data_IF_255478023760
#
_entry.id   IF_255478023760
#
_cell.length_a   1.000
_cell.length_b   1.000
_cell.length_c   1.000
_cell.angle_alpha   90.00
_cell.angle_beta   90.00
_cell.angle_gamma   90.00
#
_symmetry.space_group_name_H-M   'P 1'
#
loop_
_entity.id
_entity.type
_entity.pdbx_description
1 polymer ?
#
# COMPACT_ATOMS: atom_id res chain seq x y z
N UNK A 1 -13.18 17.80 1.06
CA UNK A 1 -12.99 16.57 1.72
C UNK A 1 -11.88 16.27 2.96
N UNK A 2 -10.64 17.30 2.46
CA UNK A 2 -9.70 17.04 3.57
C UNK A 2 -10.00 18.01 4.84
N UNK A 3 -11.11 19.27 4.82
CA UNK A 3 -11.85 20.12 6.22
C UNK A 3 -12.48 18.90 6.88
N UNK A 4 -13.03 18.38 6.75
CA UNK A 4 -13.80 16.78 7.53
C UNK A 4 -12.68 16.06 8.59
N UNK A 5 -12.27 15.52 7.38
CA UNK A 5 -10.91 15.01 8.48
C UNK A 5 -9.62 15.98 9.49
N UNK A 6 -9.70 17.10 9.23
CA UNK A 6 -8.80 17.84 9.84
C UNK A 6 -9.69 18.85 11.27
N UNK A 7 -10.73 18.82 11.10
CA UNK A 7 -12.10 19.27 11.86
C UNK A 7 -12.02 18.15 12.90
N UNK A 8 -12.19 16.91 12.56
CA UNK A 8 -11.72 15.96 13.01
C UNK A 8 -10.55 15.39 14.24
N UNK A 9 -9.55 15.64 13.60
CA UNK A 9 -8.73 15.54 14.16
C UNK A 9 -7.10 16.58 13.81
N UNK A 10 -6.76 17.75 14.33
CA UNK A 10 -5.66 18.27 13.95
C UNK A 10 -5.11 17.87 13.34
N UNK A 11 -4.63 16.62 14.38
CA UNK A 11 -2.73 16.04 13.86
C UNK A 11 -2.95 15.08 11.97
N UNK A 12 -4.27 15.18 11.79
CA UNK A 12 -3.98 14.53 11.04
C UNK A 12 -4.18 15.32 9.21
N UNK A 13 -3.66 16.83 9.67
CA UNK A 13 -3.35 18.08 8.57
C UNK A 13 -1.84 17.68 8.27
N UNK A 14 -1.23 16.95 9.17
CA UNK A 14 0.45 16.92 8.75
C UNK A 14 0.43 16.05 8.33
N UNK A 15 -0.16 14.87 8.29
CA UNK A 15 -0.14 13.52 7.56
C UNK A 15 -0.52 14.02 5.75
N UNK A 16 -1.51 14.46 5.82
CA UNK A 16 -2.14 14.54 4.76
C UNK A 16 -1.59 15.98 3.56
N UNK A 17 -0.42 16.88 4.77
CA UNK A 17 0.29 17.84 4.08
C UNK A 17 1.47 16.95 3.63
N UNK A 18 2.25 15.99 4.07
CA UNK A 18 3.49 15.23 4.01
C UNK A 18 3.25 14.09 2.65
N UNK A 19 1.78 13.48 2.68
CA UNK A 19 1.65 12.78 1.37
C UNK A 19 1.02 13.71 0.24
N UNK A 20 1.09 14.65 0.26
CA UNK A 20 0.70 16.09 -0.61
C UNK A 20 1.82 16.50 -1.15
N UNK A 21 3.20 16.44 -0.59
CA UNK A 21 3.97 17.20 -0.36
C UNK A 21 5.04 16.82 -1.96
N UNK A 22 5.61 17.58 -2.39
CA UNK A 22 6.79 16.88 -3.88
C UNK A 22 7.53 16.01 -3.17
N UNK A 23 8.16 16.32 -1.87
CA UNK A 23 8.91 16.19 -1.05
C UNK A 23 8.67 15.01 0.55
N UNK A 24 9.35 14.02 0.81
CA UNK A 24 8.89 13.18 1.55
C UNK A 24 7.97 12.00 1.12
N UNK A 25 7.20 11.09 1.83
CA UNK A 25 6.41 9.70 1.69
C UNK A 25 5.22 10.34 0.88
N UNK A 26 5.55 9.43 -0.42
CA UNK A 26 4.08 9.29 -1.24
C UNK A 26 2.92 7.90 -1.25
N UNK A 27 2.32 7.93 -1.99
CA UNK A 27 1.30 7.02 -1.93
C UNK A 27 2.07 6.44 -3.67
N UNK A 28 2.84 5.00 -3.93
CA UNK A 28 2.65 4.40 -5.07
C UNK A 28 2.12 3.15 -5.13
N UNK A 29 1.90 2.97 -6.60
CA UNK A 29 1.47 1.96 -7.16
C UNK A 29 2.80 1.42 -7.53
N UNK A 30 3.26 -0.18 -6.95
CA UNK A 30 4.05 -1.08 -7.53
C UNK A 30 3.59 -2.07 -7.87
N UNK A 31 4.54 -2.94 -9.38
CA UNK A 31 4.44 -4.08 -9.38
C UNK A 31 4.59 -5.18 -8.18
N UNK A 32 3.82 -6.04 -8.49
CA UNK A 32 3.33 -7.56 -7.74
C UNK A 32 4.90 -8.06 -7.85
N UNK A 33 5.96 -7.97 -8.70
CA UNK A 33 7.14 -8.72 -9.12
C UNK A 33 8.50 -8.13 -8.10
N UNK A 34 7.96 -6.69 -7.30
CA UNK A 34 8.67 -6.31 -6.26
C UNK A 34 9.11 -7.01 -5.23
N UNK A 35 7.96 -7.82 -4.95
CA UNK A 35 7.08 -8.37 -3.40
C UNK A 35 7.38 -9.70 -3.61
N UNK A 36 7.13 -10.31 -5.05
CA UNK A 36 6.64 -11.77 -5.10
C UNK A 36 6.94 -12.10 -6.56
N UNK A 37 6.75 -13.70 -6.04
CA UNK A 37 7.22 -14.74 -7.60
C UNK A 37 6.46 -15.02 -7.86
N UNK A 38 6.43 -15.83 -9.38
CA UNK A 38 4.74 -16.30 -10.01
C UNK A 38 4.45 -17.81 -9.20
N UNK A 39 3.05 -17.23 -8.97
CA UNK A 39 2.48 -18.73 -8.28
C UNK A 39 2.62 -18.61 -6.60
N UNK A 40 3.49 -18.17 -5.92
CA UNK A 40 3.54 -17.39 -4.80
C UNK A 40 2.11 -17.35 -3.98
N UNK A 41 2.03 -18.51 -2.83
CA UNK A 41 0.64 -18.34 -2.17
C UNK A 41 1.35 -17.60 -0.38
N UNK A 42 0.94 -16.21 -0.48
CA UNK A 42 1.79 -15.45 0.71
C UNK A 42 0.04 -14.82 1.35
N UNK A 43 0.11 -14.95 2.64
CA UNK A 43 -0.49 -13.81 3.40
C UNK A 43 -0.15 -12.33 3.09
N UNK A 44 -0.78 -11.40 2.94
CA UNK A 44 -0.46 -10.38 3.21
C UNK A 44 0.66 -9.82 4.37
N UNK A 45 0.57 -10.23 5.52
CA UNK A 45 1.83 -9.71 6.27
C UNK A 45 2.95 -9.94 5.84
N UNK A 46 3.21 -11.26 5.19
CA UNK A 46 4.45 -11.45 4.27
C UNK A 46 4.90 -10.96 3.15
N UNK A 47 4.04 -10.06 2.00
CA UNK A 47 4.01 -9.18 1.85
C UNK A 47 4.57 -7.66 2.46
N UNK A 48 3.95 -7.39 3.35
CA UNK A 48 4.15 -6.10 4.57
C UNK A 48 5.69 -6.34 4.85
N UNK A 49 5.93 -7.57 4.96
CA UNK A 49 7.61 -7.87 5.39
C UNK A 49 8.21 -7.58 4.18
N UNK A 50 8.51 -8.18 3.20
CA UNK A 50 8.99 -7.98 1.71
C UNK A 50 9.22 -6.38 1.86
N UNK A 51 8.04 -5.80 1.67
CA UNK A 51 7.85 -4.25 1.49
C UNK A 51 9.14 -3.44 2.07
N UNK A 52 9.08 -4.19 3.50
CA UNK A 52 9.60 -3.22 4.72
C UNK A 52 11.27 -3.32 4.75
N UNK A 53 11.79 -4.75 3.62
CA UNK A 53 13.20 -4.57 3.17
C UNK A 53 13.23 -3.72 1.85
N UNK A 54 12.36 -3.14 1.67
CA UNK A 54 12.87 -2.23 0.52
C UNK A 54 11.92 -0.62 1.25
N UNK A 55 11.93 -0.51 2.47
CA UNK A 55 11.54 0.60 3.32
C UNK A 55 10.42 0.90 2.54
N UNK A 56 9.54 0.22 2.46
CA UNK A 56 8.17 0.51 1.81
C UNK A 56 7.06 -0.02 2.86
N UNK A 57 5.74 1.06 2.88
CA UNK A 57 4.92 0.67 3.98
C UNK A 57 3.91 -0.21 2.96
N UNK A 58 3.65 -1.51 2.40
CA UNK A 58 2.67 -1.74 1.75
C UNK A 58 0.72 -1.68 2.69
N UNK A 59 -0.20 -1.09 1.96
CA UNK A 59 -1.34 -0.13 2.66
C UNK A 59 -2.13 -1.05 1.93
N UNK A 60 -1.63 -2.04 0.62
CA UNK A 60 -3.06 -2.27 0.49
C UNK A 60 -2.69 -2.78 -1.44
N UNK A 61 -3.97 -3.18 -2.20
CA UNK A 61 -3.42 -4.27 -3.17
C UNK A 61 -4.79 -3.94 -3.90
N UNK A 62 -4.52 -3.86 -5.63
CA UNK A 62 -5.47 -4.18 -6.73
C UNK A 62 -5.04 -5.37 -6.87
N UNK A 63 -6.26 -6.27 -7.56
CA UNK A 63 -5.76 -7.37 -8.07
C UNK A 63 -6.33 -7.31 -9.94
N UNK A 64 -5.46 -8.05 -10.56
CA UNK A 64 -5.21 -7.34 -12.23
C UNK A 64 -6.82 -7.52 -12.52
N UNK A 65 -7.86 -8.14 -12.28
CA UNK A 65 -9.29 -8.50 -12.32
C UNK A 65 -10.38 -7.57 -11.29
N UNK A 66 -9.40 -6.44 -11.00
CA UNK A 66 -10.55 -5.46 -9.68
C UNK A 66 -10.07 -4.28 -10.66
N UNK A 67 -11.62 -3.21 -10.52
CA UNK A 67 -10.98 -1.82 -10.84
C UNK A 67 -10.73 -0.69 -9.63
N UNK A 68 -10.94 -1.45 -8.13
CA UNK A 68 -10.79 -1.04 -7.45
C UNK A 68 -9.89 -1.46 -5.97
N UNK A 69 -9.09 -0.51 -5.82
CA UNK A 69 -7.69 -0.95 -4.61
C UNK A 69 -8.43 -1.63 -3.64
N UNK A 70 -8.08 -2.24 -3.10
CA UNK A 70 -8.10 -2.61 -1.44
C UNK A 70 -7.26 -1.93 -0.15
N UNK A 71 -7.79 -0.79 0.19
CA UNK A 71 -6.82 -0.06 1.17
C UNK A 71 -6.95 -1.17 2.77
N UNK A 72 -6.04 -1.59 3.43
CA UNK A 72 -6.10 -1.96 4.83
C UNK A 72 -7.12 -3.59 4.45
N UNK A 73 -6.97 -4.41 3.96
CA UNK A 73 -7.42 -5.43 3.67
C UNK A 73 -8.19 -6.60 4.89
N UNK A 74 -9.08 -6.90 4.92
CA UNK A 74 -9.33 -7.85 5.93
C UNK A 74 -8.40 -8.80 5.89
N UNK A 75 -8.33 -9.57 7.32
CA UNK A 75 -7.71 -10.95 7.03
C UNK A 75 -6.66 -11.43 6.66
N UNK A 76 -5.45 -10.34 6.90
CA UNK A 76 -4.10 -10.06 6.55
C UNK A 76 -3.03 -11.35 6.55
N UNK A 77 -3.62 -12.45 7.34
CA UNK A 77 -2.63 -13.59 7.74
C UNK A 77 -3.63 -14.68 6.60
N UNK A 78 -4.50 -14.65 6.23
CA UNK A 78 -4.92 -15.65 5.33
C UNK A 78 -4.06 -15.48 4.00
N UNK A 79 -3.19 -16.98 3.60
CA UNK A 79 -2.82 -16.68 2.52
C UNK A 79 -3.91 -16.76 1.00
N UNK A 80 -3.02 -16.23 0.69
CA UNK A 80 -3.39 -15.48 -1.01
C UNK A 80 -2.36 -16.07 -2.03
N UNK A 81 -3.19 -16.57 -3.16
CA UNK A 81 -2.25 -17.05 -4.70
C UNK A 81 -2.61 -15.54 -4.83
N UNK A 82 -1.48 -15.12 -5.50
CA UNK A 82 -0.75 -13.83 -6.16
C UNK A 82 -0.79 -13.37 -7.61
N UNK A 83 -0.96 -13.05 -8.56
CA UNK A 83 -0.86 -12.84 -9.74
C UNK A 83 0.61 -11.71 -10.22
N UNK A 84 1.35 -11.91 -11.33
CA UNK A 84 2.43 -10.73 -11.39
C UNK A 84 1.47 -9.81 -11.91
N UNK A 85 0.31 -9.82 -12.45
CA UNK A 85 -0.45 -8.79 -12.80
C UNK A 85 -1.09 -7.73 -11.48
N UNK A 86 -1.31 -8.02 -10.58
CA UNK A 86 -1.51 -7.88 -9.44
C UNK A 86 -0.63 -6.38 -9.12
N UNK A 87 -0.73 -5.16 -8.49
CA UNK A 87 -0.10 -4.18 -7.90
C UNK A 87 -0.38 -3.91 -6.71
N UNK A 88 0.39 -3.41 -5.94
CA UNK A 88 0.39 -3.19 -4.29
C UNK A 88 0.79 -1.84 -4.22
N UNK A 89 -0.22 -1.49 -3.02
CA UNK A 89 0.08 0.00 -2.86
C UNK A 89 0.94 0.47 -1.55
N UNK A 90 1.49 1.59 -1.84
CA UNK A 90 2.50 1.89 -0.73
C UNK A 90 2.65 2.97 -0.25
N UNK A 91 3.11 3.40 0.48
CA UNK A 91 3.62 4.49 0.92
C UNK A 91 5.55 4.27 0.93
N UNK A 92 5.91 4.98 -0.03
CA UNK A 92 7.43 5.12 0.05
C UNK A 92 7.81 6.66 0.00
N UNK A 93 9.11 6.58 0.80
CA UNK A 93 10.01 8.07 0.21
C UNK A 93 9.74 8.38 -1.66
N UNK A 94 9.39 9.31 -2.05
CA UNK A 94 9.51 10.13 -3.64
C UNK A 94 10.80 10.31 -3.74
N UNK A 95 11.41 9.43 -5.06
CA UNK A 95 12.40 9.47 -5.65
C UNK A 95 12.91 10.58 -6.49
#
# INVERSE_FOLDING_TARGET
MALAMVAEDKQINRVLEELFAEEGNEMCIKPAEFYLFEQEELCFYEIMIRGRQRKEIVIGYRLANSERAVINPPRKSEPRKWSLDDVFVVISSGS
#
